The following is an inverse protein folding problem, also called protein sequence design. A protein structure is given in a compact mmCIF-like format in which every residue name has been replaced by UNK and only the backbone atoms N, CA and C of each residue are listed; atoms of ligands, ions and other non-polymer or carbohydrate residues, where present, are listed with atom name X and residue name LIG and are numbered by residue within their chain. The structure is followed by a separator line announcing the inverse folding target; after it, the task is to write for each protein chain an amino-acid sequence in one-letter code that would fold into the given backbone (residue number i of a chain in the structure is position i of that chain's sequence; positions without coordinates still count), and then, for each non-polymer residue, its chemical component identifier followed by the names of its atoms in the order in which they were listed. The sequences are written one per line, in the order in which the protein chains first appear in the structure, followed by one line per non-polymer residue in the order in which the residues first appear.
data_IF_562409009892
#
_entry.id   IF_562409009892
#
_cell.length_a   1.000
_cell.length_b   1.000
_cell.length_c   1.000
_cell.angle_alpha   90.00
_cell.angle_beta   90.00
_cell.angle_gamma   90.00
#
_symmetry.space_group_name_H-M   'P 1'
#
loop_
_entity.id
_entity.type
_entity.pdbx_description
1 polymer ?
#
# COMPACT_ATOMS: atom_id res chain seq x y z
N UNK A 1 25.12 -19.97 -16.29
CA UNK A 1 25.31 -18.60 -16.46
C UNK A 1 23.73 -18.16 -15.48
N UNK A 2 24.15 -18.10 -13.97
CA UNK A 2 23.39 -17.08 -13.12
C UNK A 2 23.65 -16.02 -13.03
N UNK A 3 22.57 -15.31 -13.14
CA UNK A 3 22.29 -14.27 -12.47
C UNK A 3 22.19 -14.20 -10.54
N UNK A 4 22.92 -13.99 -9.65
CA UNK A 4 22.71 -14.14 -8.25
C UNK A 4 21.93 -12.75 -7.80
N UNK A 5 20.59 -12.47 -7.13
CA UNK A 5 20.67 -11.27 -6.97
C UNK A 5 20.24 -11.32 -5.01
N UNK A 6 21.32 -11.51 -4.68
CA UNK A 6 21.50 -10.98 -2.95
C UNK A 6 20.71 -9.78 -2.49
N UNK A 7 19.70 -9.33 -1.50
CA UNK A 7 19.12 -8.47 -1.27
C UNK A 7 20.25 -8.16 -0.03
N UNK A 8 19.95 -7.16 0.79
CA UNK A 8 21.10 -7.16 1.98
C UNK A 8 19.49 -7.47 3.38
N UNK A 9 18.49 -7.89 3.22
CA UNK A 9 17.52 -8.60 4.12
C UNK A 9 18.09 -10.42 4.09
N UNK A 10 17.42 -11.06 5.13
CA UNK A 10 18.29 -12.18 5.42
C UNK A 10 17.82 -13.47 3.86
N UNK A 11 18.62 -13.42 2.92
CA UNK A 11 18.16 -14.90 2.49
C UNK A 11 17.44 -14.81 0.65
N UNK A 12 17.25 -13.44 0.25
CA UNK A 12 16.66 -13.59 -0.89
C UNK A 12 17.73 -13.22 -1.82
N UNK A 13 17.70 -14.50 -2.58
CA UNK A 13 18.64 -14.78 -3.63
C UNK A 13 18.44 -14.55 -5.22
N UNK A 14 16.64 -14.66 -5.65
CA UNK A 14 15.57 -14.48 -6.04
C UNK A 14 15.73 -13.65 -7.18
N UNK A 15 15.37 -13.18 -8.55
CA UNK A 15 15.30 -12.71 -9.65
C UNK A 15 14.17 -11.86 -9.13
N UNK A 16 13.15 -12.02 -8.39
CA UNK A 16 11.87 -11.68 -8.01
C UNK A 16 11.88 -11.40 -6.37
N UNK A 17 11.62 -10.16 -5.72
CA UNK A 17 11.13 -9.95 -4.42
C UNK A 17 10.15 -9.58 -3.99
N UNK A 18 9.39 -10.23 -2.92
CA UNK A 18 8.02 -9.80 -2.46
C UNK A 18 8.46 -8.59 -1.13
N UNK A 19 7.72 -7.48 -1.27
CA UNK A 19 7.92 -6.67 0.30
C UNK A 19 7.53 -7.69 1.30
N UNK A 20 8.26 -7.59 2.49
CA UNK A 20 7.86 -7.84 3.59
C UNK A 20 7.43 -6.62 4.44
N UNK A 21 6.89 -7.09 5.64
CA UNK A 21 6.10 -6.16 6.13
C UNK A 21 7.66 -4.96 6.91
N UNK A 22 8.74 -5.59 7.05
CA UNK A 22 9.27 -5.40 7.71
C UNK A 22 10.45 -3.85 6.98
N UNK A 23 9.90 -4.34 5.65
CA UNK A 23 10.50 -3.21 4.22
C UNK A 23 10.02 -1.86 4.57
N UNK A 24 8.70 -1.77 5.28
CA UNK A 24 8.11 -0.77 5.05
C UNK A 24 8.40 0.49 5.46
N UNK A 25 8.33 1.59 5.33
CA UNK A 25 9.00 3.34 5.57
C UNK A 25 10.67 3.12 5.06
N UNK A 26 11.37 2.01 4.57
CA UNK A 26 12.23 1.89 4.18
C UNK A 26 12.86 2.05 2.48
N UNK A 27 13.58 2.07 2.00
CA UNK A 27 14.30 2.26 0.73
C UNK A 27 14.74 0.44 0.88
N UNK A 28 14.66 -0.43 -0.07
CA UNK A 28 14.94 -1.74 -0.22
C UNK A 28 16.43 -1.60 -1.32
N UNK A 29 17.66 -2.36 -1.26
CA UNK A 29 18.50 -2.55 -1.94
C UNK A 29 18.85 -3.79 -2.50
N UNK A 30 19.35 -3.99 -3.48
CA UNK A 30 19.55 -5.29 -4.34
C UNK A 30 20.46 -4.94 -4.85
N UNK A 31 21.92 -5.76 -4.46
CA UNK A 31 22.66 -6.25 -5.69
C UNK A 31 22.85 -7.45 -6.70
N UNK A 32 23.03 -7.02 -7.93
CA UNK A 32 23.10 -7.75 -8.83
C UNK A 32 24.73 -7.52 -9.29
N UNK A 33 25.00 -9.56 -8.97
CA UNK A 33 26.59 -10.14 -9.40
C UNK A 33 26.36 -10.60 -10.42
N UNK A 34 27.57 -10.32 -11.48
CA UNK A 34 27.77 -10.59 -12.79
C UNK A 34 29.00 -10.84 -13.47
N UNK A 35 29.61 -12.13 -13.62
CA UNK A 35 30.93 -12.05 -13.48
C UNK A 35 32.34 -11.58 -12.94
N UNK A 36 32.19 -10.20 -12.95
CA UNK A 36 33.32 -9.67 -12.04
C UNK A 36 32.44 -8.01 -11.57
N UNK A 37 31.15 -7.70 -12.27
CA UNK A 37 30.85 -6.49 -11.82
C UNK A 37 29.67 -6.57 -10.95
N UNK A 38 29.35 -5.51 -9.73
CA UNK A 38 27.90 -5.48 -8.76
C UNK A 38 27.50 -4.30 -9.13
N UNK A 39 26.43 -4.44 -9.65
CA UNK A 39 25.97 -3.07 -9.08
C UNK A 39 24.50 -3.34 -8.28
N UNK A 40 24.23 -2.59 -7.44
CA UNK A 40 23.82 -2.02 -6.64
C UNK A 40 22.50 -1.26 -6.74
N UNK A 41 21.06 -1.63 -6.99
CA UNK A 41 19.74 -1.07 -7.04
C UNK A 41 18.90 -0.59 -6.14
N UNK A 42 18.27 0.34 -6.00
CA UNK A 42 17.63 1.01 -4.48
C UNK A 42 16.32 0.87 -5.52
N UNK A 43 15.49 0.85 -4.63
CA UNK A 43 13.53 1.21 -4.80
C UNK A 43 13.79 2.74 -5.13
N UNK A 44 12.63 3.56 -6.02
CA UNK A 44 12.53 4.77 -6.33
C UNK A 44 12.17 5.51 -4.83
N UNK A 45 11.73 5.03 -4.13
CA UNK A 45 11.47 5.80 -2.73
C UNK A 45 10.96 4.76 -1.75
N UNK A 46 10.66 4.53 -0.57
CA UNK A 46 9.87 3.95 0.42
C UNK A 46 9.29 2.68 0.11
N UNK A 47 8.94 1.45 0.62
CA UNK A 47 7.58 0.63 0.71
C UNK A 47 7.33 1.27 1.05
N UNK A 48 5.87 1.07 0.68
CA UNK A 48 4.54 1.28 1.58
C UNK A 48 3.70 -0.14 1.84
N UNK A 49 3.40 -0.14 2.97
CA UNK A 49 3.04 -0.61 3.42
C UNK A 49 1.15 -0.69 3.25
N UNK A 50 0.04 -1.53 1.87
CA UNK A 50 -0.85 -1.42 1.89
C UNK A 50 -0.89 -2.03 3.43
N UNK A 51 -2.20 -1.37 4.11
CA UNK A 51 -2.10 -1.68 5.73
C UNK A 51 -3.26 -2.55 5.70
N UNK A 52 -2.47 -3.84 5.51
CA UNK A 52 -3.69 -5.29 5.29
C UNK A 52 -4.09 -5.66 4.45
N UNK A 53 -5.28 -6.68 4.25
CA UNK A 53 -6.21 -6.24 2.85
C UNK A 53 -6.94 -5.13 2.49
N UNK A 54 -6.78 -4.22 3.62
CA UNK A 54 -7.77 -3.13 3.57
C UNK A 54 -7.50 -2.17 3.00
N UNK A 55 -6.28 -1.74 3.05
CA UNK A 55 -5.82 -0.18 2.92
C UNK A 55 -5.39 -0.75 1.09
N UNK A 56 -5.45 -0.49 -0.22
CA UNK A 56 -5.48 -0.50 -1.22
C UNK A 56 -4.63 0.54 -2.01
N UNK A 57 -4.37 1.11 -1.36
CA UNK A 57 -3.19 2.68 -2.13
C UNK A 57 -3.10 3.65 -1.01
N UNK A 58 -2.07 4.31 -1.12
CA UNK A 58 -2.00 5.53 -0.45
C UNK A 58 -1.93 6.85 -1.79
N UNK A 59 -2.66 7.77 -1.86
CA UNK A 59 -2.31 8.54 -2.51
C UNK A 59 -1.81 10.27 -1.91
N UNK A 60 -1.78 11.32 -2.60
CA UNK A 60 -1.20 12.14 -2.59
C UNK A 60 -2.53 13.37 -2.56
N UNK A 61 -2.68 14.28 -1.76
CA UNK A 61 -3.62 14.96 -1.79
C UNK A 61 -3.11 16.31 -3.23
N UNK A 62 -3.58 16.93 -4.11
CA UNK A 62 -2.76 17.47 -5.02
C UNK A 62 -3.16 18.94 -4.69
N UNK A 63 -4.07 19.12 -3.84
CA UNK A 63 -4.42 20.69 -3.35
C UNK A 63 -3.74 20.84 -2.25
N UNK A 64 -3.85 19.90 -1.08
CA UNK A 64 -3.51 20.42 0.27
C UNK A 64 -1.64 19.47 0.21
N UNK A 65 -1.09 18.18 -0.40
CA UNK A 65 0.14 18.00 -0.39
C UNK A 65 0.11 17.17 0.78
N UNK A 66 -1.48 16.36 1.42
CA UNK A 66 -1.54 15.59 2.35
C UNK A 66 -1.56 14.18 1.78
N UNK A 67 -1.19 13.21 2.27
CA UNK A 67 -1.22 11.96 2.41
C UNK A 67 -2.39 11.21 2.81
N UNK A 68 -3.08 10.43 2.21
CA UNK A 68 -4.31 10.25 2.35
C UNK A 68 -4.14 8.15 2.55
N UNK A 69 -5.04 7.13 2.92
CA UNK A 69 -5.05 5.96 2.90
C UNK A 69 -6.32 5.71 1.95
N UNK A 70 -6.41 4.99 1.05
CA UNK A 70 -7.55 4.70 0.26
C UNK A 70 -8.00 2.93 0.09
N UNK A 71 -8.90 2.91 1.30
CA UNK A 71 -9.45 1.42 1.21
C UNK A 71 -10.62 1.24 0.52
N UNK A 72 -10.54 0.33 -0.72
CA UNK A 72 -11.44 -0.14 -1.30
C UNK A 72 -12.11 -1.37 -0.66
N UNK A 73 -13.67 -1.14 -0.83
CA UNK A 73 -14.65 -2.42 -0.04
C UNK A 73 -15.36 -2.74 -1.31
N UNK A 74 -15.50 -4.06 -1.72
CA UNK A 74 -16.44 -4.62 -2.77
C UNK A 74 -18.01 -4.23 -1.87
N UNK A 75 -18.46 -3.41 -2.99
CA UNK A 75 -19.94 -3.29 -2.53
C UNK A 75 -21.08 -4.73 -2.56
N UNK A 76 -21.06 -5.44 -1.85
CA UNK A 76 -22.39 -6.59 -1.63
C UNK A 76 -23.59 -5.92 -1.66
N UNK A 77 -24.42 -6.03 -2.79
CA UNK A 77 -25.65 -5.74 -2.47
C UNK A 77 -26.75 -5.96 -1.65
N UNK A 78 -26.33 -7.61 -0.90
CA UNK A 78 -27.45 -7.62 0.16
C UNK A 78 -26.74 -7.17 1.46
N UNK A 79 -25.21 -6.60 1.64
CA UNK A 79 -24.76 -6.31 2.92
C UNK A 79 -24.21 -4.58 3.31
N UNK A 80 -24.79 -4.01 4.14
CA UNK A 80 -24.82 -2.35 4.53
C UNK A 80 -23.13 -2.64 5.31
N UNK A 81 -22.44 -1.64 4.73
CA UNK A 81 -20.79 -1.71 5.03
C UNK A 81 -21.09 -0.98 6.38
N UNK A 82 -20.35 -1.61 7.30
CA UNK A 82 -20.91 -1.80 9.17
C UNK A 82 -20.12 -0.49 9.54
N UNK A 83 -18.48 -0.59 8.30
CA UNK A 83 -17.92 -0.16 8.70
C UNK A 83 -17.54 1.86 7.92
N UNK A 84 -18.02 1.93 7.08
CA UNK A 84 -18.73 3.40 6.96
C UNK A 84 -19.16 4.04 7.83
N UNK A 85 -20.71 3.05 8.37
CA UNK A 85 -21.55 3.88 9.52
C UNK A 85 -20.37 3.93 10.68
N UNK A 86 -19.69 3.23 10.82
CA UNK A 86 -18.85 3.00 11.92
C UNK A 86 -17.82 4.49 11.80
N UNK A 87 -17.09 4.58 10.89
CA UNK A 87 -15.98 5.49 10.52
C UNK A 87 -16.93 7.17 10.69
N UNK A 88 -17.91 7.19 10.01
CA UNK A 88 -18.88 8.42 10.20
C UNK A 88 -19.71 8.81 11.39
N UNK A 89 -19.50 7.62 12.22
CA UNK A 89 -19.34 8.27 14.12
C UNK A 89 -18.67 8.52 15.39
N UNK A 90 -17.25 7.93 14.40
CA UNK A 90 -16.32 8.15 15.27
C UNK A 90 -15.51 9.72 14.83
N UNK A 91 -15.59 10.48 15.31
CA UNK A 91 -14.93 12.06 15.49
C UNK A 91 -14.07 11.94 17.05
N UNK A 92 -12.55 11.43 16.59
CA UNK A 92 -11.94 11.56 18.30
C UNK A 92 -10.11 11.58 17.31
N UNK A 93 -9.60 12.79 18.45
CA UNK A 93 -7.82 12.67 17.86
C UNK A 93 -7.01 11.22 18.18
N UNK A 94 -7.56 10.06 18.74
CA UNK A 94 -6.69 9.09 18.18
C UNK A 94 -7.63 7.97 17.67
N UNK A 95 -8.86 8.55 16.59
CA UNK A 95 -9.24 7.80 16.23
C UNK A 95 -8.72 7.97 14.37
N UNK A 96 -8.42 7.09 12.86
CA UNK A 96 -8.42 7.65 11.77
C UNK A 96 -9.94 8.01 11.59
N UNK A 97 -9.63 9.78 11.14
CA UNK A 97 -10.29 10.19 10.38
C UNK A 97 -11.49 9.94 8.88
N UNK A 98 -12.60 9.85 8.45
CA UNK A 98 -13.17 9.38 7.12
C UNK A 98 -12.76 10.97 6.57
N UNK A 99 -12.51 10.86 5.58
CA UNK A 99 -12.43 12.41 4.96
C UNK A 99 -13.23 12.82 3.92
N UNK A 100 -13.27 11.78 3.05
CA UNK A 100 -14.34 11.60 1.76
C UNK A 100 -14.72 9.95 1.90
N UNK A 101 -15.53 10.11 0.68
CA UNK A 101 -15.45 8.46 0.23
C UNK A 101 -16.18 8.63 -1.02
N UNK A 102 -16.40 7.55 -1.79
CA UNK A 102 -16.88 7.70 -3.26
C UNK A 102 -17.37 6.06 -3.98
N UNK A 103 -18.01 5.59 -4.77
CA UNK A 103 -18.29 5.12 -5.57
C UNK A 103 -17.55 4.61 -6.55
N UNK A 104 -17.02 3.49 -6.92
CA UNK A 104 -16.42 3.31 -8.23
C UNK A 104 -17.13 1.98 -8.89
N UNK A 105 -16.75 1.61 -9.78
CA UNK A 105 -16.87 0.28 -11.15
C UNK A 105 -15.61 -0.69 -11.02
N UNK A 106 -15.33 -1.77 -10.84
CA UNK A 106 -13.85 -2.38 -11.39
C UNK A 106 -14.45 -3.05 -12.69
N UNK A 107 -13.09 -3.57 -13.10
CA UNK A 107 -13.39 -3.87 -14.72
C UNK A 107 -14.28 -4.82 -14.63
N UNK A 108 -14.53 -5.79 -13.69
CA UNK A 108 -15.11 -6.91 -13.73
C UNK A 108 -17.27 -6.22 -13.21
N UNK A 109 -16.81 -5.15 -13.58
CA UNK A 109 -18.60 -4.39 -13.40
C UNK A 109 -19.04 -4.51 -11.83
N UNK A 110 -17.97 -4.96 -11.26
CA UNK A 110 -18.59 -4.84 -9.61
C UNK A 110 -18.51 -3.35 -8.85
N UNK A 111 -19.38 -3.04 -7.91
CA UNK A 111 -19.23 -1.47 -7.45
C UNK A 111 -18.30 -2.07 -6.19
N UNK A 112 -17.91 -0.64 -6.30
CA UNK A 112 -16.60 -0.87 -4.89
C UNK A 112 -17.15 0.94 -4.06
N UNK A 113 -16.90 0.88 -2.52
CA UNK A 113 -16.95 1.92 -2.11
C UNK A 113 -15.52 2.09 -1.95
N UNK A 114 -15.01 3.47 -1.87
CA UNK A 114 -13.83 3.65 -1.56
C UNK A 114 -14.16 4.62 -0.59
N UNK A 115 -12.90 4.28 0.70
CA UNK A 115 -12.86 5.08 1.85
C UNK A 115 -11.65 6.06 1.70
N UNK A 116 -11.73 7.43 2.01
CA UNK A 116 -9.94 7.80 1.82
C UNK A 116 -10.16 8.39 3.34
N UNK A 117 -9.13 7.71 3.70
CA UNK A 117 -9.26 7.76 5.46
C UNK A 117 -7.53 8.87 5.57
N UNK A 118 -7.50 9.13 6.63
CA UNK A 118 -6.50 9.66 7.41
C UNK A 118 -5.06 8.94 7.30
N UNK A 119 -3.66 9.24 6.57
CA UNK A 119 -2.35 8.67 6.61
C UNK A 119 -2.08 9.68 8.05
N UNK A 120 -1.70 8.44 9.16
CA UNK A 120 -1.24 8.45 10.20
C UNK A 120 0.39 8.15 10.16
N UNK A 121 1.27 8.90 10.77
CA UNK A 121 2.48 8.27 10.25
C UNK A 121 3.47 8.23 11.45
#
# INVERSE_FOLDING_TARGET
MGTQLSTNHFGATKPIYAPEPSDVGRLVEAEVISDRLSITLTTSGPIVLALGNYVEALAKCRETGEIVAIKKVLQDKHYNNRELQVMQMLDHPNVVALKHSFFSTTEKEELCHNLVLDFVT
#
